data_IF_626924002221
#
_entry.id   IF_626924002221
#
_cell.length_a   1.000
_cell.length_b   1.000
_cell.length_c   1.000
_cell.angle_alpha   90.00
_cell.angle_beta   90.00
_cell.angle_gamma   90.00
#
_symmetry.space_group_name_H-M   'P 1'
#
loop_
_entity.id
_entity.type
_entity.pdbx_description
1 polymer ?
#
# COMPACT_ATOMS: atom_id res chain seq x y z
N UNK A 1 -7.65 -26.03 -19.08
CA UNK A 1 -7.78 -25.34 -18.26
C UNK A 1 -6.58 -24.90 -17.84
N UNK A 2 -6.60 -23.26 -17.43
CA UNK A 2 -5.45 -21.85 -17.62
C UNK A 2 -5.66 -21.72 -16.00
N UNK A 3 -5.07 -22.29 -15.20
CA UNK A 3 -4.76 -22.05 -13.84
C UNK A 3 -3.99 -20.75 -13.83
N UNK A 4 -3.58 -20.16 -14.59
CA UNK A 4 -2.99 -18.70 -14.72
C UNK A 4 -3.20 -17.49 -14.22
N UNK A 5 -4.88 -17.53 -14.50
CA UNK A 5 -5.66 -16.23 -14.44
C UNK A 5 -6.30 -15.89 -13.03
N UNK A 6 -5.70 -17.37 -12.03
CA UNK A 6 -6.74 -16.76 -10.72
C UNK A 6 -6.16 -16.51 -9.80
N UNK A 7 -4.86 -16.36 -10.14
CA UNK A 7 -3.49 -15.75 -8.79
C UNK A 7 -3.23 -14.40 -8.37
N UNK A 8 -4.26 -14.29 -10.09
CA UNK A 8 -3.60 -12.56 -10.10
C UNK A 8 -4.97 -11.47 -9.94
N UNK A 9 -5.89 -12.02 -9.28
CA UNK A 9 -7.38 -10.89 -9.77
C UNK A 9 -7.60 -9.70 -8.34
N UNK A 10 -6.81 -10.31 -7.28
CA UNK A 10 -6.78 -9.17 -6.72
C UNK A 10 -4.93 -7.94 -6.59
N UNK A 11 -4.09 -8.43 -7.13
CA UNK A 11 -3.27 -7.01 -7.75
C UNK A 11 -3.32 -6.67 -8.72
N UNK A 12 -4.02 -7.09 -9.98
CA UNK A 12 -4.26 -6.89 -10.89
C UNK A 12 -5.15 -5.33 -11.37
N UNK A 13 -6.18 -5.12 -10.11
CA UNK A 13 -6.96 -3.59 -10.60
C UNK A 13 -6.07 -2.52 -9.94
N UNK A 14 -5.61 -2.44 -9.13
CA UNK A 14 -4.67 -1.39 -8.28
C UNK A 14 -3.65 -1.19 -9.76
N UNK A 15 -2.93 -2.02 -10.20
CA UNK A 15 -1.86 -1.66 -10.95
C UNK A 15 -2.43 -0.97 -12.59
N UNK A 16 -3.67 -1.48 -13.04
CA UNK A 16 -4.07 -1.84 -14.16
C UNK A 16 -4.88 -0.04 -14.11
N UNK A 17 -6.49 0.26 -12.79
CA UNK A 17 -6.71 1.74 -12.36
C UNK A 17 -5.62 2.60 -11.95
N UNK A 18 -4.39 2.63 -11.51
CA UNK A 18 -4.01 3.74 -11.29
C UNK A 18 -3.07 4.09 -12.46
N UNK A 19 -2.74 3.13 -13.56
CA UNK A 19 -2.24 3.07 -14.73
C UNK A 19 -3.56 3.90 -15.64
N UNK A 20 -4.83 3.34 -15.58
CA UNK A 20 -5.82 4.59 -16.04
C UNK A 20 -6.07 5.66 -15.80
N UNK A 21 -5.70 5.87 -14.50
CA UNK A 21 -5.99 7.05 -14.18
C UNK A 21 -5.20 8.32 -14.29
N UNK A 22 -3.82 7.66 -13.98
CA UNK A 22 -2.70 8.94 -14.39
C UNK A 22 -2.64 9.24 -15.40
N UNK A 23 -2.68 7.93 -16.65
CA UNK A 23 -2.70 8.08 -17.90
C UNK A 23 -3.88 9.36 -18.48
N UNK A 24 -5.49 8.71 -18.31
CA UNK A 24 -6.34 8.98 -18.48
C UNK A 24 -6.87 11.10 -17.90
N UNK A 25 -6.33 11.15 -16.46
CA UNK A 25 -6.36 12.97 -15.98
C UNK A 25 -4.88 13.43 -16.49
N UNK A 26 -3.93 12.58 -16.33
CA UNK A 26 -2.41 13.46 -17.06
C UNK A 26 -2.09 14.31 -16.07
N UNK A 27 -2.44 13.97 -14.54
CA UNK A 27 -2.17 14.53 -13.25
C UNK A 27 -1.09 13.80 -12.68
N UNK A 28 -0.39 14.59 -11.82
CA UNK A 28 0.63 13.69 -10.49
C UNK A 28 -0.25 12.70 -9.61
N UNK A 29 -1.89 13.16 -9.29
CA UNK A 29 -2.67 12.15 -8.71
C UNK A 29 -3.73 11.87 -9.94
N UNK A 30 -4.51 10.47 -8.91
CA UNK A 30 -5.34 9.83 -9.50
C UNK A 30 -6.41 10.18 -10.29
N UNK A 31 -6.69 12.03 -10.07
CA UNK A 31 -7.58 12.72 -10.43
C UNK A 31 -7.38 14.34 -10.71
N UNK A 32 -6.25 14.11 -11.09
CA UNK A 32 -4.64 15.04 -11.90
C UNK A 32 -4.10 15.44 -11.36
N UNK A 33 -3.89 16.88 -11.12
CA UNK A 33 -2.57 17.48 -10.25
C UNK A 33 -2.90 18.36 -9.05
N UNK A 34 -3.96 17.41 -8.16
CA UNK A 34 -3.94 17.83 -6.60
C UNK A 34 -4.48 16.50 -5.97
N UNK A 35 -3.99 16.00 -4.90
CA UNK A 35 -4.20 15.04 -4.16
C UNK A 35 -5.73 15.65 -3.68
N UNK A 36 -6.27 14.28 -3.84
CA UNK A 36 -7.79 13.95 -3.27
C UNK A 36 -7.99 13.09 -2.16
N UNK A 37 -9.07 13.11 -2.09
CA UNK A 37 -10.35 11.87 -1.65
C UNK A 37 -9.48 10.26 -1.77
N UNK A 38 -9.15 10.51 -2.93
CA UNK A 38 -8.91 8.76 -4.23
C UNK A 38 -7.88 8.50 -3.93
N UNK A 39 -6.75 9.64 -3.90
CA UNK A 39 -5.23 8.97 -3.45
C UNK A 39 -5.22 8.75 -1.98
N UNK A 40 -5.90 9.58 -0.89
CA UNK A 40 -5.98 9.32 0.01
C UNK A 40 -6.19 7.86 0.57
N UNK A 41 -7.32 7.47 -0.16
CA UNK A 41 -7.84 5.92 -0.12
C UNK A 41 -6.66 5.25 -0.69
N UNK A 42 -5.88 5.16 -1.20
CA UNK A 42 -4.97 4.74 -1.78
C UNK A 42 -3.65 4.51 -0.93
N UNK A 43 -3.49 5.57 -0.49
CA UNK A 43 -2.52 5.81 0.60
C UNK A 43 -2.03 4.12 1.25
N UNK A 44 -3.03 3.37 2.11
CA UNK A 44 -2.72 2.31 2.44
C UNK A 44 -2.32 1.13 1.48
N UNK A 45 -2.77 1.35 0.37
CA UNK A 45 -1.80 0.41 -0.08
C UNK A 45 -0.82 0.25 -0.57
N UNK A 46 -0.43 1.97 -0.90
CA UNK A 46 1.04 2.06 -1.70
C UNK A 46 2.19 1.65 -0.04
N UNK A 47 1.39 2.07 1.03
CA UNK A 47 3.11 1.54 2.83
C UNK A 47 2.52 0.11 2.65
N UNK A 48 2.01 -0.69 2.03
CA UNK A 48 2.13 -2.30 2.26
C UNK A 48 2.49 -2.60 0.87
N UNK A 49 3.16 -2.25 -0.44
CA UNK A 49 3.39 -2.39 -1.25
C UNK A 49 5.25 -3.17 -1.01
N UNK A 50 5.96 -2.25 -0.10
CA UNK A 50 7.15 -2.17 0.59
C UNK A 50 7.25 -3.32 1.33
N UNK A 51 5.94 -3.81 2.56
CA UNK A 51 6.39 -4.66 3.06
C UNK A 51 5.89 -6.49 2.82
N UNK A 52 5.22 -6.04 1.74
CA UNK A 52 4.90 -7.27 0.88
C UNK A 52 5.37 -7.35 -0.64
N UNK A 53 6.59 -6.91 -0.67
CA UNK A 53 6.91 -6.82 -1.85
C UNK A 53 6.64 -7.34 -3.69
N UNK A 54 5.33 -6.29 -3.43
CA UNK A 54 4.28 -6.49 -4.52
C UNK A 54 5.22 -5.68 -5.49
N UNK A 55 5.12 -6.73 -6.71
CA UNK A 55 5.86 -6.58 -8.18
C UNK A 55 4.36 -5.33 -8.83
N UNK A 56 5.45 -4.08 -8.79
CA UNK A 56 3.70 -2.79 -9.55
C UNK A 56 4.58 -2.61 -10.61
N UNK A 57 3.74 -2.12 -11.93
CA UNK A 57 4.29 -1.48 -13.55
C UNK A 57 4.98 -0.04 -13.11
N UNK A 58 5.66 0.47 -14.10
CA UNK A 58 6.38 1.49 -14.28
C UNK A 58 5.26 3.05 -13.64
N UNK A 59 4.35 3.01 -13.85
CA UNK A 59 3.28 4.23 -13.67
C UNK A 59 3.19 4.09 -12.14
N UNK A 60 2.53 3.05 -11.57
CA UNK A 60 2.29 2.51 -10.01
C UNK A 60 3.63 2.42 -9.09
N UNK A 61 4.77 2.43 -9.35
CA UNK A 61 5.63 2.83 -8.61
C UNK A 61 6.00 4.12 -8.13
N UNK A 62 6.10 5.25 -9.31
CA UNK A 62 6.23 6.60 -8.65
C UNK A 62 4.74 7.12 -8.06
N UNK A 63 3.70 6.62 -8.26
CA UNK A 63 2.62 6.87 -7.76
C UNK A 63 2.70 6.59 -6.34
N UNK A 64 2.64 5.57 -6.21
CA UNK A 64 2.92 4.82 -4.53
C UNK A 64 3.97 5.65 -3.61
N UNK A 65 5.01 6.09 -4.32
CA UNK A 65 6.18 6.53 -4.04
C UNK A 65 5.87 8.00 -3.63
N UNK A 66 4.96 8.60 -4.66
CA UNK A 66 4.59 9.99 -4.26
C UNK A 66 3.67 10.09 -3.23
N UNK A 67 2.32 9.17 -2.89
CA UNK A 67 2.09 9.31 -1.73
C UNK A 67 2.53 8.81 -0.60
N UNK A 68 3.34 8.22 -0.54
CA UNK A 68 3.85 7.52 0.69
C UNK A 68 5.13 9.28 1.41
N UNK A 69 5.48 10.00 0.49
CA UNK A 69 6.51 11.20 0.41
C UNK A 69 5.32 12.57 1.06
N UNK A 70 4.05 12.08 1.08
CA UNK A 70 3.58 13.23 1.09
C UNK A 70 3.71 13.47 2.82
N UNK A 71 3.62 14.88 3.69
CA UNK A 71 3.69 15.16 4.56
C UNK A 71 2.91 14.56 5.55
N UNK A 72 1.54 14.69 5.03
CA UNK A 72 0.35 14.09 6.17
C UNK A 72 0.48 13.05 6.46
N UNK A 73 1.26 11.78 5.58
CA UNK A 73 1.11 10.64 5.60
C UNK A 73 2.38 10.57 6.51
N UNK A 74 3.41 11.07 5.70
CA UNK A 74 4.37 10.35 7.57
C UNK A 74 4.35 11.45 8.49
N UNK A 75 3.51 11.94 8.77
CA UNK A 75 3.10 12.59 10.05
C UNK A 75 2.12 11.30 10.65
N UNK A 76 1.08 10.99 9.85
CA UNK A 76 0.72 9.55 10.37
C UNK A 76 0.90 8.54 10.30
N UNK A 77 2.15 7.70 9.86
CA UNK A 77 3.50 7.24 9.84
C UNK A 77 3.86 7.33 11.66
N UNK A 78 4.23 8.32 11.72
CA UNK A 78 5.12 8.78 13.03
C UNK A 78 4.12 8.48 14.24
N UNK A 79 2.99 8.52 14.06
CA UNK A 79 1.66 9.00 15.12
C UNK A 79 1.46 7.11 15.30
N UNK A 80 1.32 6.38 14.02
CA UNK A 80 1.22 5.13 14.34
C UNK A 80 2.19 4.07 14.72
N UNK A 81 3.31 4.65 14.55
CA UNK A 81 4.16 3.88 15.55
C UNK A 81 4.47 4.15 17.11
N UNK A 82 3.82 4.88 17.55
CA UNK A 82 3.41 5.13 18.85
C UNK A 82 2.45 3.83 19.23
N UNK A 83 1.69 3.65 18.55
CA UNK A 83 0.48 2.77 18.92
C UNK A 83 0.77 1.46 19.70
N UNK A 84 0.45 1.50 21.14
CA UNK A 84 1.07 0.11 21.49
C UNK A 84 0.65 -1.23 21.10
N UNK A 85 0.60 -1.70 21.03
CA UNK A 85 0.72 -3.43 20.49
C UNK A 85 -0.06 -3.91 21.68
N UNK A 86 -1.22 -4.40 21.48
CA UNK A 86 -2.24 -5.27 22.18
C UNK A 86 -1.51 -6.47 22.55
N UNK A 87 -0.97 -6.95 23.88
CA UNK A 87 -0.66 -8.50 23.73
C UNK A 87 -1.31 -9.29 23.28
N UNK A 88 -2.85 -8.61 23.59
CA UNK A 88 -3.61 -10.21 23.35
C UNK A 88 -3.49 -10.66 22.04
N UNK A 89 -3.84 -9.37 20.85
CA UNK A 89 -3.24 -9.94 19.55
C UNK A 89 -2.24 -10.72 19.18
N UNK A 90 -0.97 -10.29 19.77
CA UNK A 90 -0.24 -11.34 19.91
C UNK A 90 0.10 -12.32 20.15
N UNK A 91 -0.51 -13.17 21.34
CA UNK A 91 -0.63 -13.88 21.93
C UNK A 91 -1.68 -14.61 20.82
N UNK A 92 -2.63 -14.19 20.07
CA UNK A 92 -3.56 -14.87 19.32
C UNK A 92 -2.80 -15.10 18.19
N UNK A 93 -2.38 -14.49 17.22
CA UNK A 93 -1.53 -14.54 16.04
C UNK A 93 -0.22 -15.68 16.42
N UNK A 94 0.44 -15.67 17.19
CA UNK A 94 1.56 -16.53 17.82
C UNK A 94 0.52 -18.31 18.26
N UNK A 95 -0.19 -18.17 18.75
CA UNK A 95 -1.24 -19.50 18.55
C UNK A 95 -1.14 -20.46 17.42
N UNK A 96 -1.43 -19.71 16.28
CA UNK A 96 -1.56 -20.71 15.33
C UNK A 96 0.00 -20.08 14.14
N UNK A 97 0.30 -19.27 14.55
CA UNK A 97 1.21 -18.87 13.27
C UNK A 97 2.53 -18.86 13.95
N UNK A 98 3.63 -18.36 12.74
CA UNK A 98 5.20 -18.70 13.56
C UNK A 98 5.48 -17.02 13.22
N UNK A 99 6.02 -16.25 14.24
CA UNK A 99 6.75 -15.12 13.86
C UNK A 99 8.05 -15.23 12.93
N UNK A 100 7.94 -14.47 11.75
CA UNK A 100 8.95 -14.92 10.63
C UNK A 100 9.88 -13.32 10.48
N UNK A 101 9.83 -12.58 11.40
CA UNK A 101 10.14 -11.25 11.31
C UNK A 101 9.20 -10.15 12.09
N UNK A 102 10.34 -9.04 12.67
CA UNK A 102 9.39 -8.03 13.25
C UNK A 102 10.40 -6.90 12.54
N UNK A 103 9.41 -5.88 11.61
CA UNK A 103 9.44 -4.93 11.15
C UNK A 103 9.56 -3.68 12.14
N UNK A 104 9.13 -3.59 13.40
CA UNK A 104 9.03 -2.81 14.58
C UNK A 104 10.71 -2.24 15.19
N UNK A 105 11.32 -4.05 15.48
CA UNK A 105 13.04 -2.98 15.95
C UNK A 105 13.88 -2.86 14.89
N UNK A 106 13.95 -1.70 14.40
CA UNK A 106 15.19 -1.50 14.29
C UNK A 106 16.72 -1.26 14.50
#
# INVERSE_FOLDING_TARGET
>A
MNYGKINNLIFMNSDELWGEGLNGFGGEFLAGNSFTGIDAFFVPVALRIETHQLKLSEPALPYAARLRALPAVQAWIKEWQLEVRHEAHEVACLRYGKLIGDMTTA
#
